data_IF_645417888931
#
_entry.id   IF_645417888931
#
_cell.length_a   1.000
_cell.length_b   1.000
_cell.length_c   1.000
_cell.angle_alpha   90.00
_cell.angle_beta   90.00
_cell.angle_gamma   90.00
#
_symmetry.space_group_name_H-M   'P 1'
#
loop_
_entity.id
_entity.type
_entity.pdbx_description
1 polymer ?
#
# COMPACT_ATOMS: atom_id res chain seq x y z
N UNK A 1 12.46 -6.25 -2.19
CA UNK A 1 12.74 -6.32 -1.18
C UNK A 1 14.39 -6.23 -0.40
N UNK A 2 15.11 -5.21 0.30
CA UNK A 2 16.63 -5.11 0.27
C UNK A 2 16.74 -4.02 1.80
N UNK A 3 17.83 -4.47 2.15
CA UNK A 3 18.36 -3.35 2.61
C UNK A 3 19.44 -2.59 2.70
N UNK A 4 19.01 -0.84 2.41
CA UNK A 4 20.14 0.32 1.94
C UNK A 4 20.92 0.98 3.38
N UNK A 5 22.15 0.75 3.01
CA UNK A 5 23.14 1.65 3.88
C UNK A 5 23.15 2.87 3.11
N UNK A 6 22.83 4.05 3.35
CA UNK A 6 22.77 5.36 3.14
C UNK A 6 23.29 6.27 3.82
N UNK A 7 24.88 6.83 3.44
CA UNK A 7 25.36 8.16 3.86
C UNK A 7 24.73 9.41 3.42
N UNK A 8 24.26 10.13 4.25
CA UNK A 8 23.44 11.24 3.63
C UNK A 8 23.95 12.66 3.86
N UNK A 9 24.00 13.51 2.78
CA UNK A 9 24.25 15.04 2.95
C UNK A 9 22.77 15.30 2.37
N UNK A 10 22.55 16.43 3.34
CA UNK A 10 21.01 17.16 2.45
C UNK A 10 21.50 18.63 3.12
N UNK A 11 20.41 19.46 2.24
CA UNK A 11 20.61 21.32 2.12
C UNK A 11 19.87 21.18 3.54
N UNK A 12 20.00 22.55 4.08
CA UNK A 12 19.41 23.15 5.81
C UNK A 12 19.04 24.15 5.18
N UNK A 13 18.34 24.29 6.09
CA UNK A 13 17.35 25.95 5.59
C UNK A 13 17.42 27.10 6.09
N UNK A 14 18.91 27.00 6.17
CA UNK A 14 20.00 28.50 6.13
C UNK A 14 20.60 28.18 4.56
N UNK A 15 20.34 27.29 3.62
CA UNK A 15 20.92 27.43 2.46
C UNK A 15 22.48 26.31 2.57
N UNK A 16 22.77 25.97 3.62
CA UNK A 16 23.93 24.68 3.79
C UNK A 16 23.67 23.90 3.65
N UNK A 17 25.04 22.77 3.70
CA UNK A 17 24.63 21.11 3.55
C UNK A 17 25.24 20.49 5.60
N UNK A 18 24.83 19.83 5.56
CA UNK A 18 24.71 18.29 6.49
C UNK A 18 25.45 17.50 6.02
N UNK A 19 26.09 16.90 6.42
CA UNK A 19 26.72 15.38 5.75
C UNK A 19 27.46 14.58 7.40
N UNK A 20 26.49 13.70 7.41
CA UNK A 20 26.29 12.84 8.49
C UNK A 20 27.78 11.24 8.08
N UNK A 21 28.05 11.48 9.01
CA UNK A 21 29.35 10.36 9.24
C UNK A 21 28.60 9.01 9.69
N UNK A 22 27.66 8.38 9.88
CA UNK A 22 27.03 7.40 10.21
C UNK A 22 25.98 6.96 8.91
N UNK A 23 25.86 5.51 8.44
CA UNK A 23 24.61 4.85 7.40
C UNK A 23 23.64 4.91 8.17
N UNK A 24 22.49 5.27 7.41
CA UNK A 24 20.85 5.26 7.71
C UNK A 24 20.73 3.88 6.81
N UNK A 25 19.87 2.94 7.55
CA UNK A 25 19.63 1.49 7.39
C UNK A 25 18.11 2.01 7.16
N UNK A 26 17.82 1.90 5.40
CA UNK A 26 16.95 1.92 5.19
C UNK A 26 15.99 0.75 4.41
N UNK A 27 14.91 0.44 4.70
CA UNK A 27 14.36 -0.51 3.80
C UNK A 27 13.80 -0.24 2.41
N UNK A 28 14.19 -0.92 1.55
CA UNK A 28 13.99 -0.80 0.08
C UNK A 28 13.05 -1.76 -0.44
N UNK A 29 11.79 -1.69 -0.10
CA UNK A 29 11.09 -2.57 -0.45
C UNK A 29 10.18 -2.42 -2.26
N UNK A 30 9.83 -1.35 -2.68
CA UNK A 30 9.19 -1.20 -3.32
C UNK A 30 7.57 -0.54 -3.54
N UNK A 31 6.92 0.10 -4.05
CA UNK A 31 5.38 0.48 -3.53
C UNK A 31 5.02 -0.26 -3.51
N UNK A 32 3.54 0.02 -3.36
CA UNK A 32 2.59 -0.80 -2.60
C UNK A 32 1.23 -0.22 -3.10
N UNK A 33 0.08 -1.06 -3.60
CA UNK A 33 -0.92 -0.57 -3.30
C UNK A 33 -2.21 -0.73 -2.56
N UNK A 34 -3.37 -0.04 -2.55
CA UNK A 34 -4.31 -0.34 -1.32
C UNK A 34 -5.58 0.12 -2.04
N UNK A 35 -6.75 -0.65 -1.48
CA UNK A 35 -8.39 -0.09 -2.29
C UNK A 35 -9.42 -0.06 -1.15
N UNK A 36 -9.93 1.16 -1.10
CA UNK A 36 -11.55 1.07 -0.72
C UNK A 36 -12.68 0.45 -1.13
N UNK A 37 -12.72 -0.23 -1.04
CA UNK A 37 -14.13 -1.19 -1.71
C UNK A 37 -15.37 -0.67 -0.95
N UNK A 38 -16.35 -0.02 -1.72
CA UNK A 38 -17.21 0.30 -0.99
C UNK A 38 -18.58 -0.49 -1.63
N UNK A 39 -19.55 -1.01 -1.21
CA UNK A 39 -20.57 -2.32 -1.39
C UNK A 39 -21.92 -1.04 -1.30
N UNK A 40 -22.00 -0.28 -2.82
CA UNK A 40 -23.10 0.33 -3.02
C UNK A 40 -24.63 0.26 -2.31
N UNK A 41 -24.63 -1.36 -2.57
CA UNK A 41 -25.95 -1.79 -2.13
C UNK A 41 -26.17 -1.85 -0.70
N UNK A 42 -25.17 -3.04 -0.12
CA UNK A 42 -25.34 -2.40 1.16
C UNK A 42 -24.90 -0.88 2.09
N UNK A 43 -24.35 0.04 1.64
CA UNK A 43 -23.35 0.82 2.19
C UNK A 43 -22.66 0.46 3.12
N UNK A 44 -21.83 -0.44 2.40
CA UNK A 44 -20.44 -1.18 3.45
C UNK A 44 -18.97 -0.82 2.83
N UNK A 45 -18.24 -1.05 3.74
CA UNK A 45 -16.84 -1.63 2.95
C UNK A 45 -16.31 -2.70 3.63
N UNK A 46 -15.73 -3.38 2.19
CA UNK A 46 -14.99 -4.40 1.99
C UNK A 46 -13.69 -5.06 2.88
N UNK A 47 -13.95 -5.35 3.80
CA UNK A 47 -12.39 -5.72 4.84
C UNK A 47 -11.52 -7.07 4.30
N UNK A 48 -10.23 -7.07 4.79
CA UNK A 48 -9.69 -8.28 4.75
C UNK A 48 -9.12 -8.82 6.31
N UNK A 49 -9.14 -9.95 6.85
CA UNK A 49 -8.31 -9.99 8.01
C UNK A 49 -6.94 -10.58 7.18
N UNK A 50 -5.92 -10.02 7.54
CA UNK A 50 -4.53 -10.76 7.09
C UNK A 50 -3.43 -10.91 8.72
N UNK A 51 -3.11 -11.91 8.71
CA UNK A 51 -1.74 -12.10 9.77
C UNK A 51 -0.16 -11.38 9.46
N UNK A 52 0.05 -10.32 10.14
CA UNK A 52 0.71 -9.82 9.95
C UNK A 52 2.12 -10.03 10.55
N UNK A 53 3.51 -11.08 10.30
CA UNK A 53 4.13 -11.52 10.70
C UNK A 53 5.15 -10.43 11.45
N UNK A 54 5.25 -9.14 11.22
CA UNK A 54 5.92 -8.28 12.03
C UNK A 54 5.48 -7.93 13.28
N UNK A 55 4.24 -8.15 13.72
CA UNK A 55 3.42 -7.68 14.94
C UNK A 55 2.81 -8.95 15.12
N UNK A 56 2.97 -10.46 14.67
CA UNK A 56 2.23 -11.63 15.19
C UNK A 56 1.05 -11.45 15.67
N UNK A 57 0.20 -10.87 14.57
CA UNK A 57 -1.03 -10.74 15.29
C UNK A 57 -1.90 -10.44 13.55
N UNK A 58 -3.15 -11.17 13.78
CA UNK A 58 -4.43 -11.02 12.58
C UNK A 58 -4.69 -9.39 13.07
N UNK A 59 -5.18 -8.86 12.26
CA UNK A 59 -5.52 -7.46 11.87
C UNK A 59 -6.82 -7.67 10.60
N UNK A 60 -7.43 -6.21 10.92
CA UNK A 60 -8.38 -6.28 9.72
C UNK A 60 -7.89 -4.87 8.61
N UNK A 61 -7.83 -4.88 7.42
CA UNK A 61 -7.49 -4.26 6.65
C UNK A 61 -8.40 -4.07 5.20
N UNK A 62 -7.79 -3.43 4.64
CA UNK A 62 -8.01 -3.18 2.94
C UNK A 62 -7.66 -4.23 2.19
N UNK A 63 -8.08 -4.44 1.04
CA UNK A 63 -7.07 -4.76 0.22
C UNK A 63 -5.98 -4.13 -0.30
N UNK A 64 -4.60 -4.97 -0.30
CA UNK A 64 -3.41 -4.35 -0.70
C UNK A 64 -2.52 -5.04 -1.06
N UNK A 65 -1.16 -4.90 -2.02
CA UNK A 65 -0.33 -5.85 -2.06
C UNK A 65 0.80 -5.05 -2.88
N UNK A 66 1.68 -5.38 -2.88
CA UNK A 66 3.27 -5.05 -3.43
C UNK A 66 3.47 -5.37 -5.18
N UNK A 67 3.46 -3.80 -5.50
CA UNK A 67 4.18 -4.26 -7.50
C UNK A 67 4.88 -4.82 -7.68
N UNK A 68 4.73 -5.87 -8.27
CA UNK A 68 4.91 -6.43 -9.32
C UNK A 68 6.39 -6.16 -10.02
N UNK A 69 7.75 -6.24 -10.51
CA UNK A 69 8.70 -5.82 -11.09
C UNK A 69 7.70 -5.26 -12.84
N UNK A 70 7.99 -4.23 -13.26
CA UNK A 70 7.09 -3.12 -14.22
C UNK A 70 5.76 -3.55 -14.30
N UNK A 71 5.22 -3.65 -12.92
CA UNK A 71 3.40 -4.06 -13.06
C UNK A 71 2.87 -2.84 -12.64
N UNK A 72 1.67 -1.75 -13.31
CA UNK A 72 1.32 -0.46 -13.39
C UNK A 72 0.40 -0.52 -12.16
N UNK A 73 0.26 0.27 -11.44
CA UNK A 73 -0.55 0.72 -10.27
C UNK A 73 -1.70 0.64 -10.54
N UNK A 74 -2.74 0.47 -11.70
CA UNK A 74 -4.26 0.29 -11.48
C UNK A 74 -4.03 -1.65 -11.64
N UNK A 75 -3.04 -1.95 -12.66
CA UNK A 75 -3.19 -3.39 -12.53
C UNK A 75 -2.81 -4.16 -11.60
N UNK A 76 -2.44 -3.75 -10.54
CA UNK A 76 -1.71 -4.21 -9.37
C UNK A 76 -2.89 -4.01 -8.53
N UNK A 77 -3.60 -3.13 -8.49
CA UNK A 77 -4.86 -2.99 -7.75
C UNK A 77 -5.79 -4.04 -7.74
N UNK A 78 -6.33 -4.04 -9.12
CA UNK A 78 -7.28 -4.45 -9.83
C UNK A 78 -6.87 -6.27 -9.57
N UNK A 79 -5.78 -7.10 -9.52
CA UNK A 79 -5.02 -8.11 -9.36
C UNK A 79 -5.37 -8.68 -7.65
N UNK A 80 -4.50 -7.57 -6.87
CA UNK A 80 -4.87 -7.77 -5.72
C UNK A 80 -6.77 -7.73 -5.08
N UNK A 81 -7.35 -7.40 -5.72
CA UNK A 81 -9.08 -7.55 -5.45
C UNK A 81 -9.22 -8.47 -5.95
N UNK A 82 -8.73 -9.35 -6.81
CA UNK A 82 -9.35 -10.06 -7.62
C UNK A 82 -8.87 -11.84 -6.65
N UNK A 83 -7.55 -11.58 -6.42
CA UNK A 83 -6.66 -12.40 -5.51
C UNK A 83 -7.23 -12.32 -4.13
N UNK A 84 -7.62 -11.54 -3.29
CA UNK A 84 -7.60 -11.51 -2.17
C UNK A 84 -9.37 -11.78 -1.55
N UNK A 85 -9.89 -11.26 -2.43
CA UNK A 85 -12.07 -11.08 -2.38
C UNK A 85 -12.55 -11.69 -3.34
N UNK A 86 -12.04 -11.63 -4.70
CA UNK A 86 -12.62 -12.69 -5.86
C UNK A 86 -13.31 -11.60 -6.56
N UNK A 87 -13.20 -10.43 -6.06
CA UNK A 87 -13.77 -9.74 -7.38
C UNK A 87 -13.69 -8.79 -8.21
N UNK A 88 -14.23 -8.84 -9.09
CA UNK A 88 -13.76 -8.03 -10.47
C UNK A 88 -13.67 -6.90 -10.36
N UNK A 89 -13.15 -5.75 -9.97
CA UNK A 89 -13.89 -4.25 -10.16
C UNK A 89 -13.04 -3.16 -11.63
N UNK A 90 -14.05 -2.57 -11.88
CA UNK A 90 -13.91 -1.56 -13.09
C UNK A 90 -12.98 -0.55 -13.18
N UNK A 91 -13.15 0.60 -13.03
CA UNK A 91 -12.72 1.72 -12.95
C UNK A 91 -12.21 2.19 -11.70
N UNK A 92 -10.67 2.05 -10.89
CA UNK A 92 -10.48 2.40 -9.84
C UNK A 92 -9.64 3.99 -9.98
N UNK A 93 -9.97 4.42 -9.03
CA UNK A 93 -9.68 6.14 -8.56
C UNK A 93 -8.59 6.30 -7.72
N UNK A 94 -8.18 6.82 -8.00
CA UNK A 94 -6.62 6.83 -6.60
C UNK A 94 -7.25 8.62 -6.01
N UNK A 95 -6.99 7.81 -5.00
CA UNK A 95 -7.54 8.90 -3.59
C UNK A 95 -6.29 9.51 -3.18
N UNK A 96 -5.19 8.87 -3.02
CA UNK A 96 -4.16 9.46 -2.30
C UNK A 96 -2.68 8.76 -2.61
N UNK A 97 -1.00 9.16 -2.45
CA UNK A 97 -0.21 8.81 -2.21
C UNK A 97 0.24 9.14 -0.94
N UNK A 98 1.11 8.18 -0.09
CA UNK A 98 1.80 8.68 1.07
C UNK A 98 2.96 7.39 1.70
N UNK A 99 3.96 7.77 1.67
CA UNK A 99 5.17 7.17 3.03
C UNK A 99 4.40 7.03 3.98
N UNK A 100 4.55 5.38 4.03
CA UNK A 100 4.24 4.61 4.80
C UNK A 100 5.13 4.87 6.51
N UNK A 101 6.27 5.03 6.46
CA UNK A 101 7.37 5.24 7.55
C UNK A 101 8.21 6.11 7.02
N UNK A 102 8.54 7.70 6.05
CA UNK A 102 9.50 8.04 5.56
C UNK A 102 11.01 8.13 5.68
N UNK A 103 10.78 8.10 7.79
CA UNK A 103 12.15 7.85 7.93
C UNK A 103 13.26 6.55 8.27
N UNK A 104 12.62 5.53 7.59
CA UNK A 104 12.80 3.99 7.66
C UNK A 104 12.47 2.94 6.45
N UNK A 105 11.47 3.47 5.47
CA UNK A 105 11.00 2.62 4.29
C UNK A 105 10.79 3.65 3.11
N UNK A 106 11.38 3.63 1.99
CA UNK A 106 10.97 3.73 0.80
C UNK A 106 9.57 3.82 0.48
N UNK A 107 8.53 2.61 0.66
CA UNK A 107 7.59 2.13 0.77
C UNK A 107 6.47 3.56 0.61
N UNK A 108 5.75 3.69 -0.39
CA UNK A 108 4.64 4.49 -0.93
C UNK A 108 3.47 3.41 -0.86
N UNK A 109 2.72 3.86 -0.61
CA UNK A 109 1.20 3.52 -0.82
C UNK A 109 0.54 4.04 -2.02
N UNK A 110 -0.16 3.85 -2.77
CA UNK A 110 -1.22 4.31 -3.66
C UNK A 110 -2.69 3.91 -3.36
N UNK A 111 -3.22 4.69 -2.47
CA UNK A 111 -4.62 4.52 -2.00
C UNK A 111 -6.05 4.55 -3.26
N UNK A 112 -6.57 3.68 -3.82
CA UNK A 112 -7.52 3.48 -4.72
C UNK A 112 -8.99 3.85 -4.14
N UNK A 113 -10.08 4.02 -4.65
CA UNK A 113 -11.39 3.46 -4.23
C UNK A 113 -12.09 3.33 -5.48
N UNK A 114 -12.78 2.24 -5.25
CA UNK A 114 -13.70 1.89 -6.12
C UNK A 114 -15.53 1.29 -6.17
N UNK A 115 -16.17 1.68 -6.19
CA UNK A 115 -17.56 1.21 -6.31
C UNK A 115 -17.75 -0.25 -6.63
N UNK A 116 -18.02 -1.36 -5.60
CA UNK A 116 -18.64 -2.85 -5.87
C UNK A 116 -20.03 -2.97 -5.73
N UNK A 117 -20.52 -3.96 -5.85
CA UNK A 117 -21.80 -4.16 -5.51
C UNK A 117 -21.22 -6.09 -5.11
N UNK A 118 -21.16 -6.53 -3.81
CA UNK A 118 -20.98 -7.87 -3.28
C UNK A 118 -22.16 -9.12 -3.54
N UNK A 119 -23.54 -8.62 -4.38
CA UNK A 119 -24.38 -9.44 -4.71
C UNK A 119 -23.88 -10.47 -5.28
N UNK A 120 -24.54 -11.73 -4.04
CA UNK A 120 -24.23 -13.06 -4.93
C UNK A 120 -22.76 -13.10 -4.40
N UNK A 121 -21.72 -12.46 -3.46
CA UNK A 121 -20.37 -13.32 -3.20
C UNK A 121 -20.26 -13.55 -1.68
N UNK A 122 -20.48 -14.83 -1.45
CA UNK A 122 -20.52 -15.07 -0.05
C UNK A 122 -19.85 -14.70 1.29
N UNK A 123 -19.48 -13.81 2.43
CA UNK A 123 -18.50 -14.20 3.05
C UNK A 123 -17.70 -12.74 3.05
N UNK A 124 -18.29 -12.04 2.09
CA UNK A 124 -17.73 -10.90 2.13
C UNK A 124 -18.65 -10.07 3.59
N UNK A 125 -17.76 -9.04 4.07
CA UNK A 125 -18.26 -8.56 4.98
C UNK A 125 -17.60 -6.96 4.94
#
# INVERSE_FOLDING_TARGET
MRFLLRTITHENFDGGQTSYDFPWAVLDRGDSVAILLHDIVKDQVVIVQQFRPAILRTIFEIVAGTLKPGEDHEACVKREVFEEVGLEVGEVRLISRFFVSPGATSERIFLYYAPVSSLGVDGLV
#
